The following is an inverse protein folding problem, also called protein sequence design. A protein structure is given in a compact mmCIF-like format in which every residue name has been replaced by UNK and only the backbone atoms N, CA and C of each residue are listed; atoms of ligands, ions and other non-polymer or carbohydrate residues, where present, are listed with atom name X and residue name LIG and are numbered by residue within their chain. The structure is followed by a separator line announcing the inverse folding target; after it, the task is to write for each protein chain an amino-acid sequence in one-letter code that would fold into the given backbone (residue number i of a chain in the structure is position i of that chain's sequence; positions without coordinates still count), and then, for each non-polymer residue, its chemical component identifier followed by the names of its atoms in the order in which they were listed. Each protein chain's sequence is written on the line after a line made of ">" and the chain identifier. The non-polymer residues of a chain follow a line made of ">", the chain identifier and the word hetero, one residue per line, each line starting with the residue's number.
data_IF_046827202089
#
_entry.id   IF_046827202089
#
_cell.length_a   1.000
_cell.length_b   1.000
_cell.length_c   1.000
_cell.angle_alpha   90.00
_cell.angle_beta   90.00
_cell.angle_gamma   90.00
#
_symmetry.space_group_name_H-M   'P 1'
#
loop_
_entity.id
_entity.type
_entity.pdbx_description
1 polymer ?
#
# COMPACT_ATOMS: atom_id res chain seq x y z
N UNK A 1 28.16 -59.12 15.56
CA UNK A 1 28.85 -58.57 14.65
C UNK A 1 28.49 -57.50 13.73
N UNK A 2 29.69 -56.39 13.88
CA UNK A 2 29.64 -55.31 13.21
C UNK A 2 29.31 -55.06 12.09
N UNK A 3 28.68 -53.73 11.89
CA UNK A 3 28.61 -52.47 10.63
C UNK A 3 28.45 -53.10 8.97
N UNK A 4 27.87 -52.41 8.72
CA UNK A 4 28.49 -50.91 8.48
C UNK A 4 26.95 -50.49 7.26
N UNK A 5 25.90 -49.15 7.00
CA UNK A 5 25.74 -48.50 5.64
C UNK A 5 25.22 -48.96 5.14
N UNK A 6 23.82 -48.54 4.08
CA UNK A 6 23.63 -47.43 3.17
C UNK A 6 22.41 -47.41 2.78
N UNK A 7 21.27 -45.91 2.52
CA UNK A 7 20.39 -45.64 1.57
C UNK A 7 18.57 -46.41 2.12
N UNK A 8 17.58 -45.57 1.85
CA UNK A 8 17.63 -44.08 1.25
C UNK A 8 16.21 -43.74 1.39
N UNK A 9 15.93 -42.21 1.43
CA UNK A 9 14.78 -41.56 1.15
C UNK A 9 13.34 -42.05 2.37
N UNK A 10 13.59 -40.50 3.49
CA UNK A 10 12.65 -40.15 3.75
C UNK A 10 11.76 -39.66 2.81
N UNK A 11 10.29 -39.34 2.73
CA UNK A 11 9.56 -38.71 1.93
C UNK A 11 9.35 -37.54 3.05
N UNK A 12 9.86 -36.69 1.86
CA UNK A 12 9.06 -34.89 2.22
C UNK A 12 8.24 -35.17 1.67
N UNK A 13 7.14 -34.95 2.80
CA UNK A 13 5.77 -33.60 2.94
C UNK A 13 6.41 -32.15 3.18
N UNK A 14 6.30 -31.35 1.80
CA UNK A 14 6.01 -30.55 1.63
C UNK A 14 5.42 -29.10 2.36
N UNK A 15 6.17 -28.87 3.43
CA UNK A 15 5.13 -28.14 4.36
C UNK A 15 4.87 -26.74 3.57
N UNK A 16 3.92 -26.71 2.91
CA UNK A 16 4.02 -24.51 1.74
C UNK A 16 4.07 -23.91 3.40
N UNK A 17 5.05 -23.43 3.39
CA UNK A 17 5.25 -22.16 4.15
C UNK A 17 4.74 -20.94 3.95
N UNK A 18 3.32 -20.71 4.59
CA UNK A 18 2.54 -19.33 4.38
C UNK A 18 3.61 -18.31 4.28
N UNK A 19 4.05 -17.63 3.26
CA UNK A 19 4.64 -16.33 3.18
C UNK A 19 3.87 -14.93 4.43
N UNK A 20 3.49 -15.34 5.26
CA UNK A 20 2.78 -14.53 5.89
C UNK A 20 3.38 -14.47 8.05
N UNK A 21 4.65 -15.68 7.45
CA UNK A 21 5.13 -16.11 9.09
C UNK A 21 6.19 -15.17 9.89
N UNK A 22 7.23 -14.66 8.93
CA UNK A 22 8.56 -14.10 9.54
C UNK A 22 8.72 -12.70 9.80
N UNK A 23 8.01 -12.99 11.46
CA UNK A 23 8.58 -11.90 12.31
C UNK A 23 7.76 -11.86 13.19
N UNK A 24 8.14 -13.65 14.15
CA UNK A 24 7.82 -13.95 15.49
C UNK A 24 9.09 -14.48 16.48
N UNK A 25 10.48 -13.84 16.29
CA UNK A 25 11.37 -13.99 16.63
C UNK A 25 12.59 -13.34 17.45
N UNK A 26 12.45 -12.02 17.03
CA UNK A 26 13.73 -11.59 17.26
C UNK A 26 13.05 -9.94 18.28
N UNK A 27 11.90 -10.00 18.84
CA UNK A 27 11.72 -9.02 19.24
C UNK A 27 12.41 -8.10 20.87
N UNK A 28 12.35 -8.93 21.52
CA UNK A 28 13.19 -8.67 22.62
C UNK A 28 14.45 -7.61 22.75
N UNK A 29 15.41 -8.30 22.09
CA UNK A 29 17.07 -7.62 22.16
C UNK A 29 17.43 -6.69 20.95
N UNK A 30 16.05 -6.56 19.85
CA UNK A 30 16.21 -5.91 18.84
C UNK A 30 15.67 -3.94 19.61
N UNK A 31 14.64 -4.38 20.57
CA UNK A 31 13.44 -3.72 21.12
C UNK A 31 14.42 -2.36 21.96
N UNK A 32 15.78 -3.02 22.43
CA UNK A 32 16.38 -1.92 23.53
C UNK A 32 17.09 -1.03 22.55
N UNK A 33 17.24 -1.01 21.30
CA UNK A 33 17.99 0.10 20.41
C UNK A 33 16.76 0.38 19.58
N UNK A 34 15.84 -0.05 19.85
CA UNK A 34 14.83 1.09 18.75
C UNK A 34 14.19 2.32 19.76
N UNK A 35 14.58 2.02 21.30
CA UNK A 35 13.76 3.26 21.85
C UNK A 35 15.24 4.14 22.16
N UNK A 36 15.99 3.40 22.51
CA UNK A 36 17.51 4.24 22.47
C UNK A 36 17.67 5.96 22.12
N UNK A 37 16.99 6.14 20.62
CA UNK A 37 16.71 7.13 19.91
C UNK A 37 15.66 8.25 20.26
N UNK A 38 14.92 7.65 21.14
CA UNK A 38 13.78 9.03 21.75
C UNK A 38 14.57 9.91 22.86
N UNK A 39 14.20 11.43 22.29
CA UNK A 39 14.67 11.79 23.47
C UNK A 39 13.34 11.98 24.42
N UNK A 40 14.28 11.73 25.85
CA UNK A 40 13.02 11.40 27.31
C UNK A 40 12.52 10.27 27.70
N UNK A 41 12.87 9.27 26.94
CA UNK A 41 13.02 7.92 27.55
C UNK A 41 14.11 7.22 28.25
N UNK A 42 14.00 7.16 29.39
CA UNK A 42 15.30 6.40 30.09
C UNK A 42 14.72 4.80 30.54
N UNK A 43 15.93 4.05 29.31
CA UNK A 43 15.67 2.87 29.84
C UNK A 43 15.96 1.79 31.25
N UNK A 44 15.50 0.92 31.53
CA UNK A 44 15.88 0.43 32.34
C UNK A 44 17.25 -0.89 31.57
N UNK A 45 17.95 -1.31 32.13
CA UNK A 45 19.10 -2.50 31.45
C UNK A 45 18.14 -3.62 30.68
N UNK A 46 18.96 -3.78 29.82
CA UNK A 46 18.26 -5.24 29.19
C UNK A 46 18.59 -6.33 30.09
N UNK A 47 17.50 -7.23 30.07
CA UNK A 47 18.00 -8.60 30.27
C UNK A 47 17.79 -9.50 29.49
N UNK A 48 18.12 -10.56 29.38
CA UNK A 48 18.49 -11.40 28.65
C UNK A 48 16.64 -12.33 28.80
N UNK A 49 16.57 -12.67 27.23
CA UNK A 49 15.48 -12.88 26.78
C UNK A 49 14.81 -14.10 27.04
N UNK A 50 14.42 -14.47 28.27
CA UNK A 50 13.95 -16.25 28.44
C UNK A 50 13.33 -16.68 27.11
N UNK A 51 13.30 -17.67 27.29
CA UNK A 51 12.18 -18.86 26.36
C UNK A 51 10.69 -18.11 26.03
N UNK A 52 10.17 -18.40 24.85
CA UNK A 52 8.89 -18.50 25.18
C UNK A 52 8.10 -19.36 26.26
N UNK A 53 7.61 -18.48 27.25
CA UNK A 53 6.91 -18.83 28.39
C UNK A 53 5.73 -20.43 27.72
N UNK A 54 5.77 -21.72 28.03
CA UNK A 54 4.98 -22.58 27.75
C UNK A 54 3.47 -21.81 28.87
N UNK A 55 2.91 -21.76 27.59
CA UNK A 55 1.62 -20.58 28.26
C UNK A 55 0.85 -20.74 29.71
N UNK A 56 0.88 -19.74 30.67
CA UNK A 56 0.20 -19.98 31.76
C UNK A 56 -1.42 -19.01 31.02
N UNK A 57 -2.60 -20.03 31.54
CA UNK A 57 -3.50 -19.25 31.04
C UNK A 57 -3.96 -17.96 31.55
N UNK A 58 -3.59 -16.97 31.40
CA UNK A 58 -3.72 -15.83 31.66
C UNK A 58 -3.79 -14.79 30.56
N UNK A 59 -3.36 -15.06 29.22
CA UNK A 59 -3.43 -14.22 28.09
C UNK A 59 -4.42 -14.69 27.88
N UNK A 60 -5.28 -13.35 27.43
CA UNK A 60 -6.35 -13.19 26.57
C UNK A 60 -6.58 -13.14 25.01
N UNK A 61 -7.39 -12.79 24.25
CA UNK A 61 -7.04 -13.19 22.50
C UNK A 61 -6.23 -12.69 22.39
N UNK A 62 -5.65 -13.17 21.23
CA UNK A 62 -4.79 -12.27 20.20
C UNK A 62 -5.08 -11.35 19.50
N UNK A 63 -6.88 -11.13 19.00
CA UNK A 63 -7.07 -9.92 18.20
C UNK A 63 -8.12 -9.18 19.52
N UNK A 64 -8.37 -8.24 19.32
CA UNK A 64 -9.78 -8.00 19.77
C UNK A 64 -10.93 -8.20 19.68
N UNK A 65 -11.41 -8.62 20.51
CA UNK A 65 -13.07 -9.16 20.82
C UNK A 65 -14.04 -8.40 19.93
N UNK A 66 -14.23 -9.57 19.08
CA UNK A 66 -15.06 -9.11 17.86
C UNK A 66 -16.54 -8.19 18.24
N UNK A 67 -16.96 -7.48 17.74
CA UNK A 67 -18.40 -6.98 17.98
C UNK A 67 -18.38 -6.71 16.53
N UNK A 68 -19.70 -6.66 15.87
CA UNK A 68 -19.76 -5.86 14.50
C UNK A 68 -20.26 -4.16 14.76
N UNK A 69 -19.01 -3.73 15.13
CA UNK A 69 -18.43 -2.14 15.01
C UNK A 69 -18.08 -1.56 14.30
N UNK A 70 -18.04 -1.17 12.97
CA UNK A 70 -17.28 -0.17 12.20
C UNK A 70 -16.30 0.53 12.96
N UNK A 71 -15.24 0.24 12.31
CA UNK A 71 -14.10 1.30 12.42
C UNK A 71 -14.31 2.36 12.22
N UNK A 72 -14.14 3.27 13.34
CA UNK A 72 -14.31 4.77 13.31
C UNK A 72 -13.02 5.42 12.81
N UNK A 73 -12.79 5.45 11.55
CA UNK A 73 -11.86 6.16 11.02
C UNK A 73 -12.80 7.23 10.19
N UNK A 74 -12.86 8.17 10.99
CA UNK A 74 -14.05 9.48 10.81
C UNK A 74 -13.80 10.55 10.02
N UNK A 75 -11.97 10.70 9.91
CA UNK A 75 -12.29 11.81 9.54
C UNK A 75 -12.07 11.94 8.08
N UNK A 76 -12.34 12.78 6.95
CA UNK A 76 -12.49 13.25 5.68
C UNK A 76 -10.46 12.83 4.98
N UNK A 77 -10.89 12.37 4.15
CA UNK A 77 -9.15 12.20 3.16
C UNK A 77 -9.04 13.25 2.73
N UNK A 78 -7.26 13.75 2.63
CA UNK A 78 -6.97 14.66 1.89
C UNK A 78 -6.93 14.07 0.32
N UNK A 79 -7.31 15.71 -0.31
CA UNK A 79 -7.90 15.40 -1.31
C UNK A 79 -6.15 15.03 -2.18
N UNK A 80 -6.33 14.42 -3.53
CA UNK A 80 -4.42 13.97 -4.00
C UNK A 80 -4.30 13.03 -3.39
N UNK A 81 -5.20 12.38 -2.04
CA UNK A 81 -3.90 11.11 -1.46
C UNK A 81 -4.43 10.01 -1.92
N UNK A 82 -3.95 8.90 -1.72
CA UNK A 82 -4.12 7.41 -1.69
C UNK A 82 -3.77 7.40 -0.09
N UNK A 83 -4.56 5.78 0.23
CA UNK A 83 -4.61 5.39 1.63
C UNK A 83 -4.27 4.11 1.52
N UNK A 84 -3.43 3.74 2.29
CA UNK A 84 -2.90 2.35 3.08
C UNK A 84 -3.87 2.49 4.87
N UNK A 85 -4.47 1.93 4.93
CA UNK A 85 -4.83 1.48 6.25
C UNK A 85 -5.00 -0.35 6.54
N UNK A 86 -4.58 0.40 8.25
CA UNK A 86 -4.32 -0.88 9.60
C UNK A 86 -5.39 -0.71 10.61
N UNK A 87 -6.36 -1.69 10.27
CA UNK A 87 -7.68 -1.28 11.36
C UNK A 87 -7.14 -1.42 12.79
N UNK A 88 -8.10 -1.86 14.30
CA UNK A 88 -7.58 -2.18 15.18
C UNK A 88 -7.56 -3.89 15.22
N UNK A 89 -7.77 -4.38 14.35
CA UNK A 89 -8.05 -5.94 14.02
C UNK A 89 -6.67 -6.31 13.37
N UNK A 90 -5.97 -5.65 12.62
CA UNK A 90 -4.30 -5.88 12.21
C UNK A 90 -3.42 -5.51 13.19
N UNK A 91 -3.80 -4.61 13.95
CA UNK A 91 -2.44 -4.71 15.37
C UNK A 91 -2.41 -5.89 16.03
N UNK A 92 -1.28 -6.19 16.87
CA UNK A 92 -0.61 -7.26 17.93
C UNK A 92 0.06 -6.68 18.79
N UNK A 93 -0.40 -6.75 20.14
CA UNK A 93 0.39 -6.51 21.29
C UNK A 93 1.47 -7.51 21.65
N UNK A 94 2.49 -6.82 22.02
CA UNK A 94 4.28 -7.52 22.48
C UNK A 94 4.18 -6.81 23.67
N UNK A 95 4.28 -7.54 24.39
CA UNK A 95 4.71 -7.53 25.95
C UNK A 95 6.11 -7.79 26.30
N UNK A 96 6.93 -7.67 27.37
CA UNK A 96 8.34 -8.44 27.84
C UNK A 96 7.95 -9.49 28.84
N UNK A 97 6.47 -9.02 29.66
CA UNK A 97 6.29 -10.18 30.80
C UNK A 97 4.88 -10.84 30.49
N UNK A 98 4.60 -11.02 29.34
CA UNK A 98 3.99 -12.20 28.96
C UNK A 98 2.05 -11.88 29.25
N UNK A 99 1.71 -10.70 28.66
CA UNK A 99 0.67 -10.18 28.77
C UNK A 99 0.32 -9.57 28.14
N UNK A 100 0.10 -10.35 26.77
CA UNK A 100 -0.32 -9.90 25.48
C UNK A 100 -2.17 -10.04 25.28
N UNK A 101 -2.74 -9.10 25.85
CA UNK A 101 -4.00 -9.42 25.77
C UNK A 101 -4.33 -8.33 25.85
N UNK A 102 -5.76 -8.40 24.77
CA UNK A 102 -6.98 -7.47 24.82
C UNK A 102 -7.85 -7.25 25.60
N UNK A 103 -8.20 -5.76 26.63
CA UNK A 103 -9.16 -5.87 27.57
C UNK A 103 -10.74 -5.76 26.69
N UNK A 104 -10.33 -5.16 25.80
CA UNK A 104 -12.21 -5.19 24.97
C UNK A 104 -11.56 -4.51 23.54
N UNK A 105 -12.47 -3.83 22.71
CA UNK A 105 -12.99 -3.26 21.73
C UNK A 105 -12.09 -2.41 21.02
N UNK A 106 -10.46 -2.74 20.47
CA UNK A 106 -9.44 -1.91 20.54
C UNK A 106 -8.58 -1.88 21.69
N UNK A 107 -9.20 -2.31 23.03
CA UNK A 107 -8.24 -1.83 23.94
C UNK A 107 -7.13 -2.62 24.25
N UNK A 108 -5.89 -1.57 24.61
CA UNK A 108 -4.90 -2.57 25.05
C UNK A 108 -4.34 -1.74 26.34
N UNK A 109 -3.95 -2.67 27.27
CA UNK A 109 -3.84 -2.27 28.86
C UNK A 109 -2.02 -2.80 28.82
N UNK A 110 -1.10 -2.31 29.05
CA UNK A 110 0.65 -2.35 29.45
C UNK A 110 0.05 -2.12 31.21
N UNK A 111 0.77 -3.34 31.60
CA UNK A 111 1.30 -3.18 33.14
C UNK A 111 2.71 -3.01 33.33
N UNK A 112 3.64 -3.02 31.84
CA UNK A 112 4.92 -2.86 31.48
C UNK A 112 4.82 -2.15 30.24
N UNK A 113 6.22 -2.00 30.20
CA UNK A 113 6.34 -1.06 28.86
C UNK A 113 6.14 -1.93 27.54
N UNK A 114 5.21 -1.80 26.41
CA UNK A 114 4.67 -2.54 25.96
C UNK A 114 4.20 -1.79 24.41
N UNK A 115 3.77 -2.94 23.05
CA UNK A 115 3.84 -2.29 21.75
C UNK A 115 2.68 -3.01 21.60
N UNK A 116 1.83 -2.11 20.41
CA UNK A 116 1.02 -2.33 19.70
C UNK A 116 1.18 -2.29 18.41
N UNK A 117 1.32 -3.27 17.28
CA UNK A 117 1.84 -3.12 16.20
C UNK A 117 0.93 -3.74 15.10
N UNK A 118 1.40 -2.81 13.53
CA UNK A 118 0.76 -3.32 12.63
C UNK A 118 1.42 -3.22 11.56
N UNK A 119 1.27 -3.62 10.36
CA UNK A 119 2.02 -3.23 9.21
C UNK A 119 1.15 -2.85 7.70
N UNK A 120 1.62 -2.26 6.91
CA UNK A 120 1.61 -1.61 5.63
C UNK A 120 2.68 -1.58 4.70
N UNK A 121 1.89 -2.20 3.45
CA UNK A 121 2.83 -2.16 2.14
C UNK A 121 2.96 -1.07 1.64
N UNK A 122 3.90 -0.35 1.52
CA UNK A 122 4.28 1.41 0.24
C UNK A 122 4.48 0.56 -0.52
N UNK A 123 3.63 1.35 -1.26
CA UNK A 123 3.78 0.78 -2.89
C UNK A 123 4.95 1.57 -3.56
N UNK A 124 5.41 1.06 -4.61
CA UNK A 124 7.15 0.88 -5.44
C UNK A 124 6.66 2.63 -5.79
N UNK A 125 7.40 3.70 -5.78
CA UNK A 125 7.14 4.90 -5.96
C UNK A 125 6.23 5.72 -5.23
N UNK A 126 6.04 4.92 -4.09
CA UNK A 126 4.85 6.33 -3.24
C UNK A 126 5.89 7.26 -2.65
N UNK A 127 4.84 8.45 -2.76
CA UNK A 127 5.31 9.27 -1.53
C UNK A 127 4.96 9.86 -0.79
N UNK A 128 4.95 8.98 0.30
CA UNK A 128 4.29 8.85 1.90
C UNK A 128 4.29 10.58 2.36
N UNK A 129 2.47 10.76 2.66
CA UNK A 129 3.02 12.39 2.85
C UNK A 129 2.48 12.68 4.65
N UNK A 130 1.79 11.79 5.12
CA UNK A 130 0.83 11.68 6.45
C UNK A 130 0.70 10.66 6.92
N UNK A 131 0.26 10.31 8.16
CA UNK A 131 0.17 9.66 8.92
C UNK A 131 -1.05 10.24 10.23
N UNK A 132 -2.06 9.05 10.19
CA UNK A 132 -2.96 9.50 10.73
C UNK A 132 -3.23 8.55 12.19
N UNK A 133 -3.10 8.74 13.27
CA UNK A 133 -3.66 7.49 14.12
C UNK A 133 -5.15 8.24 15.04
N UNK A 134 -6.16 7.11 15.11
CA UNK A 134 -7.74 7.20 15.60
C UNK A 134 -7.92 6.40 16.77
N UNK A 135 -6.78 7.41 17.80
CA UNK A 135 -6.53 6.64 19.07
C UNK A 135 -7.42 7.29 20.73
N UNK A 136 -7.61 6.43 21.62
CA UNK A 136 -7.93 7.31 22.76
C UNK A 136 -6.69 6.54 23.42
N UNK A 137 -6.03 7.76 23.85
CA UNK A 137 -5.17 8.00 25.06
C UNK A 137 -6.09 8.08 26.77
N UNK A 138 -6.36 6.65 27.25
CA UNK A 138 -6.31 6.94 28.75
C UNK A 138 -5.60 6.30 29.56
N UNK A 139 -4.06 6.23 29.29
CA UNK A 139 -3.03 6.61 30.51
C UNK A 139 -2.71 7.46 30.90
N UNK A 140 -2.44 7.83 32.31
CA UNK A 140 -1.90 9.02 32.61
C UNK A 140 -0.64 9.46 32.38
N UNK A 141 0.12 8.63 31.17
CA UNK A 141 0.89 9.18 30.38
C UNK A 141 0.92 9.29 28.86
N UNK A 142 2.35 9.85 28.24
CA UNK A 142 2.63 10.49 26.87
C UNK A 142 2.33 8.89 26.11
N UNK A 143 1.97 8.39 25.31
CA UNK A 143 1.96 7.23 24.02
C UNK A 143 2.34 7.98 22.87
N UNK A 144 3.38 7.20 22.38
CA UNK A 144 3.88 7.31 21.28
C UNK A 144 3.44 6.65 19.92
N UNK A 145 2.87 7.12 19.00
CA UNK A 145 3.04 6.40 18.10
C UNK A 145 3.82 6.48 16.78
N UNK A 146 4.58 5.74 16.88
CA UNK A 146 5.94 5.48 15.64
C UNK A 146 5.59 4.75 14.35
N UNK A 147 6.22 5.18 13.40
CA UNK A 147 5.78 4.96 12.01
C UNK A 147 7.76 4.52 11.66
N UNK A 148 8.06 3.34 11.54
CA UNK A 148 9.05 3.04 11.03
C UNK A 148 9.49 2.21 10.12
N UNK A 149 10.03 2.44 8.78
CA UNK A 149 10.19 2.42 7.59
C UNK A 149 11.56 0.60 7.60
N UNK A 150 10.60 0.03 6.55
CA UNK A 150 11.80 -0.95 6.06
C UNK A 150 11.51 -0.72 4.53
N UNK A 151 13.05 -0.73 3.50
CA UNK A 151 13.05 -0.48 2.45
C UNK A 151 13.84 -2.06 2.18
N UNK A 152 13.14 -2.31 0.97
CA UNK A 152 14.09 -3.19 0.35
C UNK A 152 15.64 -2.83 -0.29
N UNK A 153 16.93 -4.10 0.11
CA UNK A 153 18.12 -2.59 -0.96
C UNK A 153 18.58 -2.32 0.63
N UNK A 154 17.91 -1.94 1.83
CA UNK A 154 18.70 -1.02 2.76
C UNK A 154 19.37 -1.55 3.91
N UNK A 155 19.76 -1.57 4.62
CA UNK A 155 20.90 -2.36 6.04
C UNK A 155 19.88 -2.02 7.28
N UNK A 156 19.08 -1.26 6.85
CA UNK A 156 19.13 -0.17 8.32
C UNK A 156 17.08 -0.89 8.12
N UNK A 157 16.96 -1.87 9.08
CA UNK A 157 15.56 -2.75 9.18
C UNK A 157 14.91 -1.21 10.67
N UNK A 158 14.06 -0.78 10.07
CA UNK A 158 13.67 0.65 10.60
C UNK A 158 14.32 1.78 11.53
N UNK A 159 13.91 2.50 9.87
CA UNK A 159 14.54 4.02 9.78
C UNK A 159 13.29 4.71 10.46
N UNK A 160 13.24 6.07 10.95
CA UNK A 160 11.88 6.60 11.44
C UNK A 160 11.69 7.33 10.59
N UNK A 161 10.35 7.27 10.28
CA UNK A 161 9.72 7.99 8.92
C UNK A 161 8.76 9.29 9.73
N UNK A 162 8.19 8.75 10.60
CA UNK A 162 7.15 9.92 11.95
C UNK A 162 7.17 9.62 13.14
N UNK A 163 7.45 9.92 14.14
CA UNK A 163 6.91 9.91 15.32
C UNK A 163 5.85 10.79 15.57
N UNK A 164 4.70 10.68 16.39
CA UNK A 164 3.38 11.13 16.48
C UNK A 164 3.26 11.17 18.13
N UNK A 165 3.41 12.26 18.85
CA UNK A 165 2.83 12.13 20.15
C UNK A 165 0.91 12.04 20.39
N UNK A 166 0.58 11.03 21.30
CA UNK A 166 -0.87 10.73 21.28
C UNK A 166 -1.18 11.32 22.53
N UNK A 167 -1.97 12.43 22.78
CA UNK A 167 -2.23 12.92 23.99
C UNK A 167 -3.09 12.38 24.58
N UNK A 168 -3.13 12.51 25.80
CA UNK A 168 -4.37 11.62 26.85
C UNK A 168 -6.04 12.66 26.16
N UNK A 169 -6.61 11.98 27.09
CA UNK A 169 -8.21 12.00 26.24
C UNK A 169 -9.17 10.89 26.81
N UNK A 170 -10.46 11.57 26.50
CA UNK A 170 -11.81 10.26 26.84
C UNK A 170 -12.44 9.89 25.91
N UNK A 171 -11.84 10.18 24.65
CA UNK A 171 -12.18 10.20 23.52
C UNK A 171 -11.59 9.89 22.52
N UNK A 172 -11.98 8.82 21.39
CA UNK A 172 -11.07 8.39 19.97
C UNK A 172 -10.81 9.83 19.47
N UNK A 173 -9.66 10.12 19.22
CA UNK A 173 -9.21 11.28 18.57
C UNK A 173 -8.32 11.06 17.41
N UNK A 174 -8.51 12.07 16.27
CA UNK A 174 -7.56 11.45 14.91
C UNK A 174 -6.44 12.68 14.95
N UNK A 175 -5.49 11.90 15.54
CA UNK A 175 -4.42 12.57 15.55
C UNK A 175 -2.90 12.28 14.25
N UNK A 176 -2.79 13.53 13.22
CA UNK A 176 -2.04 13.98 11.78
C UNK A 176 -0.77 14.28 12.75
N UNK A 177 0.22 13.48 11.92
CA UNK A 177 2.05 13.44 11.52
C UNK A 177 1.95 14.20 10.00
N UNK A 178 2.56 15.15 9.71
CA UNK A 178 2.96 15.19 8.66
C UNK A 178 4.47 14.93 8.40
N UNK A 179 4.81 13.71 7.54
CA UNK A 179 6.08 13.10 7.02
C UNK A 179 7.01 13.93 6.39
N UNK A 180 7.92 14.32 7.17
CA UNK A 180 9.24 15.37 6.49
C UNK A 180 8.98 14.91 5.22
N UNK A 181 9.88 16.37 4.48
CA UNK A 181 9.87 16.17 2.75
C UNK A 181 10.81 15.31 2.63
N UNK A 182 12.17 15.37 3.26
CA UNK A 182 12.95 14.71 3.24
C UNK A 182 13.18 13.54 3.27
N UNK A 183 11.95 12.53 3.76
CA UNK A 183 11.65 11.43 4.08
C UNK A 183 10.45 11.27 3.40
N UNK A 184 10.12 11.68 2.03
CA UNK A 184 8.82 11.50 1.82
C UNK A 184 8.88 10.19 0.58
N UNK A 185 10.37 9.80 0.20
CA UNK A 185 10.23 8.68 -0.46
C UNK A 185 10.87 9.28 -2.26
N UNK A 186 10.77 8.59 -3.33
CA UNK A 186 10.09 7.55 -3.41
C UNK A 186 10.73 6.04 -2.71
N UNK A 187 9.50 5.27 -2.41
CA UNK A 187 10.33 4.10 -2.25
C UNK A 187 10.35 3.02 -2.92
N UNK A 188 11.07 2.23 -2.97
CA UNK A 188 10.94 0.79 -3.86
C UNK A 188 10.07 -0.24 -3.71
N UNK A 189 9.80 -0.99 -4.40
CA UNK A 189 9.16 -2.30 -4.22
C UNK A 189 9.06 -3.15 -2.75
N UNK A 190 8.36 -3.53 -2.31
CA UNK A 190 8.46 -4.11 -1.27
C UNK A 190 8.89 -3.64 -0.06
N UNK A 191 8.57 -1.92 0.12
CA UNK A 191 8.83 -1.14 0.91
C UNK A 191 7.50 -1.62 2.23
N UNK A 192 7.69 -1.72 3.00
CA UNK A 192 7.16 -2.04 4.44
C UNK A 192 7.32 -0.71 5.64
N UNK A 193 5.89 -0.65 5.73
CA UNK A 193 5.72 0.76 6.84
C UNK A 193 5.07 -0.27 8.23
N UNK A 194 6.02 -0.21 9.06
CA UNK A 194 5.53 -0.48 10.34
C UNK A 194 5.25 0.00 11.66
N UNK A 195 3.72 0.07 11.81
CA UNK A 195 2.98 1.16 12.94
C UNK A 195 2.91 0.45 13.98
N UNK A 196 3.46 1.05 14.84
CA UNK A 196 3.96 1.18 16.27
C UNK A 196 2.99 1.92 17.14
N UNK A 197 2.20 1.51 18.57
CA UNK A 197 1.60 2.18 19.56
C UNK A 197 2.76 2.34 20.28
N UNK A 198 3.41 2.82 21.24
CA UNK A 198 4.55 2.57 22.73
C UNK A 198 3.24 2.86 23.66
N UNK A 199 3.46 1.84 24.58
CA UNK A 199 2.24 2.31 25.61
C UNK A 199 3.57 2.12 26.99
N UNK A 200 3.06 2.86 27.57
CA UNK A 200 4.18 2.97 29.36
C UNK A 200 3.40 1.96 30.08
N UNK A 201 4.16 1.64 31.09
CA UNK A 201 3.88 0.52 32.49
C UNK A 201 2.83 0.49 33.04
N UNK A 202 2.11 1.73 32.84
CA UNK A 202 0.63 2.28 33.60
C UNK A 202 -0.52 2.52 32.33
N UNK A 203 -0.27 2.49 31.07
CA UNK A 203 -0.34 2.51 29.81
C UNK A 203 -2.25 1.81 29.29
N UNK A 204 -3.20 2.66 29.22
CA UNK A 204 -4.17 2.36 28.43
C UNK A 204 -4.90 2.73 27.25
N UNK A 205 -4.63 2.14 26.18
CA UNK A 205 -5.15 2.92 24.88
C UNK A 205 -6.24 2.10 24.02
N UNK A 206 -7.46 2.90 23.48
CA UNK A 206 -8.37 2.19 22.48
C UNK A 206 -7.55 2.66 21.20
N UNK A 207 -7.41 1.81 20.28
CA UNK A 207 -6.55 2.09 18.54
C UNK A 207 -8.09 1.81 17.56
N UNK A 208 -8.45 2.52 17.22
CA UNK A 208 -9.43 2.09 15.85
C UNK A 208 -8.85 1.82 14.90
N UNK A 209 -7.74 2.51 14.61
CA UNK A 209 -7.13 1.91 13.08
C UNK A 209 -5.45 3.40 13.00
N UNK A 210 -5.13 3.11 11.98
CA UNK A 210 -4.48 4.13 11.67
C UNK A 210 -4.53 4.66 10.10
N UNK A 211 -4.28 5.60 9.09
CA UNK A 211 -4.00 6.17 8.05
C UNK A 211 -2.64 6.19 7.30
N UNK A 212 -2.47 5.94 6.60
CA UNK A 212 -0.97 6.46 5.72
C UNK A 212 -1.53 6.97 4.55
N UNK A 213 -1.49 8.22 4.20
CA UNK A 213 -1.69 9.02 3.54
C UNK A 213 -0.42 8.97 2.03
N UNK A 214 -1.03 8.91 0.62
CA UNK A 214 0.64 8.88 -0.29
C UNK A 214 -0.09 9.75 -1.68
N UNK A 215 0.80 10.13 -2.13
CA UNK A 215 0.71 11.02 -3.44
C UNK A 215 0.95 10.05 -4.61
N UNK A 216 1.89 8.97 -4.90
CA UNK A 216 2.21 8.48 -5.62
C UNK A 216 2.48 7.06 -5.02
N UNK A 217 2.85 5.79 -6.13
CA UNK A 217 3.03 4.55 -5.79
C UNK A 217 1.97 3.72 -5.69
N UNK A 218 2.33 2.87 -6.88
CA UNK A 218 2.04 1.88 -7.06
C UNK A 218 0.89 2.51 -8.32
N UNK A 219 1.26 1.72 -9.26
CA UNK A 219 0.34 1.00 -10.40
C UNK A 219 -0.29 -0.02 -10.04
N UNK A 220 -0.83 0.27 -9.33
CA UNK A 220 -2.39 -0.84 -8.75
C UNK A 220 -2.64 -0.79 -9.97
N UNK A 221 -3.07 -2.04 -10.68
CA UNK A 221 -3.72 -2.63 -12.03
C UNK A 221 -5.03 -2.54 -11.52
N UNK A 222 -5.70 -2.23 -11.58
CA UNK A 222 -7.42 -2.24 -11.78
C UNK A 222 -8.05 -2.83 -12.78
N UNK A 223 -8.64 -3.83 -12.93
CA UNK A 223 -9.17 -4.32 -13.64
C UNK A 223 -10.65 -3.68 -13.95
N UNK A 224 -11.34 -3.64 -14.62
CA UNK A 224 -13.18 -2.84 -14.71
C UNK A 224 -13.74 -4.66 -14.59
N UNK A 225 -14.60 -4.57 -14.11
CA UNK A 225 -16.00 -5.54 -14.03
C UNK A 225 -16.30 -5.92 -15.33
N UNK A 226 -16.27 -4.91 -16.16
CA UNK A 226 -16.25 -5.18 -17.44
C UNK A 226 -15.41 -4.02 -18.59
N UNK A 227 -15.16 -4.49 -19.36
CA UNK A 227 -14.66 -3.15 -20.36
C UNK A 227 -15.67 -1.82 -20.75
N UNK A 228 -15.28 -0.72 -21.03
CA UNK A 228 -16.15 0.33 -21.05
C UNK A 228 -15.33 0.84 -22.42
N UNK A 229 -16.15 1.22 -23.12
CA UNK A 229 -15.86 2.36 -24.58
C UNK A 229 -15.49 3.58 -24.27
N UNK A 230 -14.46 4.04 -24.27
CA UNK A 230 -14.57 5.49 -23.62
C UNK A 230 -14.58 6.24 -25.39
N UNK A 231 -14.14 5.50 -26.53
CA UNK A 231 -13.98 6.36 -28.35
C UNK A 231 -14.43 5.33 -29.34
N UNK A 232 -15.31 5.84 -29.95
CA UNK A 232 -15.60 5.52 -31.33
C UNK A 232 -15.69 6.35 -32.18
N UNK A 233 -14.70 6.15 -33.27
CA UNK A 233 -14.87 7.79 -34.38
C UNK A 233 -15.21 7.26 -35.80
N UNK A 234 -16.29 5.66 -35.65
CA UNK A 234 -16.95 5.54 -35.94
C UNK A 234 -18.75 6.14 -35.86
N UNK A 235 -18.70 6.61 -34.61
CA UNK A 235 -19.59 6.99 -34.21
C UNK A 235 -20.18 8.53 -34.07
N UNK A 236 -18.42 8.87 -33.23
CA UNK A 236 -18.22 10.38 -33.06
C UNK A 236 -16.69 10.74 -33.86
N UNK A 237 -16.39 12.15 -33.85
CA UNK A 237 -15.56 12.24 -34.55
C UNK A 237 -14.91 12.07 -35.95
N UNK A 238 -15.35 10.95 -36.23
CA UNK A 238 -15.02 10.26 -38.13
C UNK A 238 -13.58 10.10 -38.18
N UNK A 239 -13.11 9.50 -39.25
CA UNK A 239 -11.99 8.79 -39.31
C UNK A 239 -11.02 9.42 -39.25
N UNK A 240 -9.67 9.55 -38.77
CA UNK A 240 -8.04 10.19 -38.74
C UNK A 240 -7.72 10.31 -39.90
N UNK A 241 -7.66 11.74 -40.30
CA UNK A 241 -7.07 11.79 -41.58
C UNK A 241 -5.30 12.04 -41.38
N UNK A 242 -4.35 11.14 -42.56
CA UNK A 242 -2.76 11.35 -41.94
C UNK A 242 -2.50 12.46 -41.36
N UNK A 243 -1.12 12.06 -40.56
CA UNK A 243 -0.69 13.33 -40.08
C UNK A 243 -1.59 13.69 -38.96
N UNK A 244 -2.94 13.37 -38.84
CA UNK A 244 -3.98 13.62 -37.54
C UNK A 244 -3.26 13.87 -36.76
N UNK A 245 -3.53 14.42 -35.15
CA UNK A 245 -3.24 14.06 -33.72
C UNK A 245 -4.88 14.59 -33.16
N UNK A 246 -5.15 13.67 -32.17
CA UNK A 246 -6.60 13.62 -31.86
C UNK A 246 -6.34 13.96 -30.11
N UNK A 247 -7.07 14.86 -29.38
CA UNK A 247 -7.04 14.68 -27.98
C UNK A 247 -7.98 13.78 -27.11
N UNK A 248 -7.74 12.78 -26.24
CA UNK A 248 -8.83 12.33 -25.67
C UNK A 248 -9.05 12.03 -24.52
N UNK A 249 -10.15 12.16 -23.84
CA UNK A 249 -10.34 12.52 -22.38
C UNK A 249 -11.12 11.47 -21.65
N UNK A 250 -10.26 10.44 -20.70
CA UNK A 250 -11.14 9.67 -20.04
C UNK A 250 -12.17 9.83 -18.94
N UNK A 251 -13.09 9.43 -19.33
CA UNK A 251 -14.29 9.67 -18.50
C UNK A 251 -13.95 9.32 -16.79
N UNK A 252 -14.17 10.48 -15.69
CA UNK A 252 -14.10 10.22 -14.44
C UNK A 252 -14.93 8.90 -13.93
N UNK A 253 -15.86 8.41 -14.46
CA UNK A 253 -16.16 7.23 -14.19
C UNK A 253 -15.35 6.09 -14.38
N UNK A 254 -14.40 6.16 -15.18
CA UNK A 254 -12.98 5.23 -15.67
C UNK A 254 -11.93 5.59 -14.56
N UNK A 255 -11.33 6.71 -15.30
CA UNK A 255 -10.20 7.29 -14.31
C UNK A 255 -10.66 8.33 -13.31
N UNK A 256 -11.04 7.99 -11.91
CA UNK A 256 -11.19 8.73 -10.74
C UNK A 256 -9.71 9.26 -10.58
N UNK A 257 -9.87 10.39 -9.39
CA UNK A 257 -9.10 11.41 -9.10
C UNK A 257 -7.37 10.26 -8.61
N UNK A 258 -6.19 10.47 -8.76
CA UNK A 258 -4.98 9.70 -8.91
C UNK A 258 -4.77 8.27 -9.75
N UNK A 259 -5.57 8.60 -10.75
CA UNK A 259 -5.63 7.26 -11.95
C UNK A 259 -4.41 8.01 -12.77
N UNK A 260 -3.00 7.64 -12.90
CA UNK A 260 -2.25 7.91 -13.61
C UNK A 260 -1.92 7.64 -15.37
N UNK A 261 -2.88 6.55 -15.19
CA UNK A 261 -2.91 5.74 -16.84
C UNK A 261 -4.22 4.75 -16.85
N UNK A 262 -4.52 4.74 -18.10
CA UNK A 262 -5.25 2.59 -18.36
C UNK A 262 -4.76 1.84 -19.25
N UNK A 263 -5.59 0.60 -18.86
CA UNK A 263 -4.77 -0.40 -19.71
C UNK A 263 -6.22 -0.41 -20.83
N UNK A 264 -5.76 -0.94 -21.69
CA UNK A 264 -7.08 -0.47 -22.88
C UNK A 264 -6.16 -1.07 -24.21
N UNK A 265 -7.85 -2.17 -25.23
CA UNK A 265 -7.55 -2.17 -26.24
C UNK A 265 -7.92 -1.42 -27.05
N UNK A 266 -6.62 -1.49 -28.70
CA UNK A 266 -6.75 -0.10 -29.23
C UNK A 266 -7.09 -0.94 -30.25
N UNK A 267 -8.82 -0.68 -31.04
CA UNK A 267 -8.64 -1.73 -32.59
C UNK A 267 -8.44 -0.29 -33.57
N UNK A 268 -7.78 -0.41 -34.51
CA UNK A 268 -7.56 0.36 -35.88
C UNK A 268 -8.13 -0.52 -36.68
N UNK A 269 -9.29 0.23 -37.30
CA UNK A 269 -10.23 -0.63 -38.29
C UNK A 269 -10.58 0.55 -39.79
N UNK A 270 -10.57 -0.30 -40.95
CA UNK A 270 -11.06 0.44 -41.86
C UNK A 270 -10.03 1.56 -42.53
N UNK A 271 -8.68 0.77 -42.02
CA UNK A 271 -7.66 1.80 -43.00
C UNK A 271 -7.91 1.91 -44.45
N UNK A 272 -7.69 2.88 -44.98
CA UNK A 272 -7.32 3.01 -47.12
C UNK A 272 -6.17 2.94 -47.26
N UNK A 273 -5.02 2.69 -46.12
CA UNK A 273 -4.18 2.35 -46.71
C UNK A 273 -3.10 2.03 -45.64
N UNK A 274 -2.28 1.46 -45.74
CA UNK A 274 -1.09 0.66 -44.62
C UNK A 274 -0.58 2.06 -43.63
N UNK A 275 -0.75 2.10 -42.27
CA UNK A 275 -0.13 2.97 -41.52
C UNK A 275 -0.10 2.38 -39.77
N UNK A 276 -0.33 3.26 -38.97
CA UNK A 276 -0.25 3.17 -37.98
C UNK A 276 -0.90 4.01 -36.53
N UNK A 277 -1.06 3.62 -35.66
CA UNK A 277 -1.35 4.81 -34.54
C UNK A 277 -0.36 4.56 -33.64
N UNK A 278 -0.03 6.06 -32.93
CA UNK A 278 0.54 6.43 -31.64
C UNK A 278 0.04 6.73 -30.59
N UNK A 279 0.19 6.98 -29.50
CA UNK A 279 -0.63 6.93 -28.55
C UNK A 279 -0.04 7.38 -27.28
N UNK A 280 -0.39 8.52 -26.67
CA UNK A 280 1.04 8.78 -25.80
C UNK A 280 0.26 10.04 -24.55
N UNK A 281 0.52 10.15 -23.35
CA UNK A 281 0.23 11.29 -21.93
C UNK A 281 -0.35 12.51 -22.88
N UNK A 282 -1.25 13.05 -22.96
CA UNK A 282 -1.27 14.43 -23.68
C UNK A 282 -0.51 15.46 -23.29
N UNK A 283 0.49 15.11 -22.56
CA UNK A 283 1.96 16.25 -21.86
C UNK A 283 2.76 15.94 -22.28
N UNK A 284 2.97 15.03 -22.68
CA UNK A 284 4.15 14.10 -23.41
C UNK A 284 4.60 14.73 -24.63
N UNK A 285 5.54 14.68 -25.31
CA UNK A 285 6.22 15.07 -26.54
C UNK A 285 5.65 13.60 -27.64
N UNK A 286 5.06 13.15 -28.90
CA UNK A 286 5.24 12.57 -30.22
C UNK A 286 5.80 11.35 -29.98
N UNK A 287 5.93 9.99 -29.25
CA UNK A 287 6.56 9.54 -29.70
C UNK A 287 6.86 8.67 -31.14
N UNK A 288 8.34 8.26 -30.87
CA UNK A 288 8.71 7.04 -32.14
C UNK A 288 8.19 6.26 -32.71
N UNK A 289 7.40 5.36 -31.40
CA UNK A 289 6.96 3.90 -31.22
C UNK A 289 5.45 4.39 -31.69
N UNK A 290 5.10 3.02 -32.39
CA UNK A 290 3.79 2.39 -32.59
C UNK A 290 3.07 2.15 -31.78
N UNK A 291 2.00 1.96 -31.40
CA UNK A 291 0.83 1.67 -30.92
C UNK A 291 0.00 0.03 -31.36
N UNK A 292 -0.57 0.49 -32.36
CA UNK A 292 -0.79 -0.29 -33.21
C UNK A 292 -0.38 -0.22 -35.07
N UNK A 293 -0.56 -1.24 -35.84
CA UNK A 293 -0.49 -1.20 -36.79
C UNK A 293 -1.18 -1.70 -37.88
N UNK A 294 -1.43 -1.45 -39.06
CA UNK A 294 -3.16 -1.83 -39.65
C UNK A 294 -2.55 -1.63 -41.24
N UNK A 295 -3.60 -2.48 -42.20
CA UNK A 295 -3.40 -2.80 -43.42
C UNK A 295 -4.35 -1.86 -44.13
N UNK A 296 -3.97 -1.45 -45.22
CA UNK A 296 -5.27 -0.93 -46.37
C UNK A 296 -6.33 -1.22 -46.55
N UNK A 297 -6.54 -2.89 -46.22
CA UNK A 297 -7.40 -3.76 -46.90
C UNK A 297 -8.64 -3.82 -46.17
N UNK A 298 -8.67 -2.82 -45.08
CA UNK A 298 -10.28 -2.44 -44.50
C UNK A 298 -10.06 -3.45 -42.94
N UNK A 299 -9.24 -4.26 -42.79
CA UNK A 299 -9.27 -5.08 -41.91
C UNK A 299 -8.97 -4.30 -40.50
N UNK A 300 -9.59 -5.38 -39.08
CA UNK A 300 -8.98 -4.70 -37.63
C UNK A 300 -7.92 -5.34 -37.52
N UNK A 301 -7.11 -4.36 -36.92
CA UNK A 301 -5.96 -4.85 -36.29
C UNK A 301 -6.22 -4.15 -34.94
N UNK A 302 -5.75 -4.78 -33.64
CA UNK A 302 -5.89 -4.93 -32.20
C UNK A 302 -4.36 -5.19 -31.61
N UNK A 303 -4.23 -3.78 -30.47
CA UNK A 303 -3.35 -4.08 -29.65
C UNK A 303 -3.80 -3.58 -28.06
N UNK A 304 -3.51 -4.53 -27.19
CA UNK A 304 -3.96 -4.30 -25.86
C UNK A 304 -2.93 -4.07 -24.85
N UNK A 305 -2.66 -2.43 -24.60
CA UNK A 305 -1.70 -1.95 -24.16
C UNK A 305 -1.83 -1.01 -23.07
N UNK A 306 -1.07 -0.23 -21.70
CA UNK A 306 -0.78 0.34 -20.93
C UNK A 306 -1.08 1.69 -21.48
N UNK A 307 -1.57 2.85 -21.32
CA UNK A 307 -1.59 3.80 -22.21
C UNK A 307 -1.54 5.34 -20.30
N UNK A 308 -0.30 6.12 -20.19
CA UNK A 308 -0.41 6.89 -19.70
C UNK A 308 -1.26 8.25 -19.88
N UNK A 309 -2.11 8.55 -18.77
CA UNK A 309 -2.74 10.09 -19.12
C UNK A 309 -2.31 11.17 -18.32
N UNK A 310 -2.20 12.42 -18.47
CA UNK A 310 -2.02 13.70 -18.20
C UNK A 310 -2.59 14.00 -16.89
N UNK A 311 -2.56 15.16 -16.04
CA UNK A 311 -3.58 14.63 -14.73
C UNK A 311 -4.98 15.34 -15.09
N UNK A 312 -5.37 16.56 -16.32
CA UNK A 312 -6.10 16.37 -16.92
C UNK A 312 -7.34 15.01 -17.45
N UNK A 313 -6.97 14.19 -17.69
CA UNK A 313 -6.91 12.40 -17.99
C UNK A 313 -7.07 12.29 -19.43
N UNK A 314 -5.85 12.90 -19.85
CA UNK A 314 -6.35 12.96 -21.37
C UNK A 314 -4.83 12.49 -21.92
N UNK A 315 -4.72 11.44 -23.27
CA UNK A 315 -3.73 10.99 -24.00
C UNK A 315 -4.30 11.41 -25.46
N UNK A 316 -3.16 11.34 -26.17
CA UNK A 316 -3.22 11.88 -27.83
C UNK A 316 -3.05 10.82 -28.40
N UNK A 317 -3.34 10.82 -29.62
CA UNK A 317 -3.78 9.46 -30.51
C UNK A 317 -3.34 10.10 -32.03
N UNK A 318 -1.76 9.92 -32.21
CA UNK A 318 -0.91 10.26 -33.95
C UNK A 318 -2.33 9.52 -34.42
N UNK A 319 -1.92 9.51 -36.13
CA UNK A 319 -2.24 8.40 -37.18
C UNK A 319 -1.69 9.27 -38.24
N UNK A 320 -0.83 7.55 -38.80
CA UNK A 320 -0.07 8.24 -40.02
C UNK A 320 -0.47 7.90 -41.21
N UNK A 321 -1.46 7.19 -41.46
CA UNK A 321 -2.65 7.21 -42.47
C UNK A 321 -4.64 7.27 -41.91
N UNK A 322 -5.30 7.05 -42.95
CA UNK A 322 -6.35 6.96 -42.25
C UNK A 322 -7.04 6.36 -42.12
N UNK A 323 -7.18 6.18 -40.68
CA UNK A 323 -8.01 4.89 -40.49
C UNK A 323 -9.31 5.13 -39.36
N UNK A 324 -9.81 4.01 -38.66
CA UNK A 324 -11.22 4.21 -37.60
C UNK A 324 -10.60 3.91 -36.35
N UNK A 325 -10.60 4.43 -35.24
CA UNK A 325 -9.99 4.22 -33.86
C UNK A 325 -11.44 3.74 -33.23
N UNK A 326 -11.07 2.34 -32.44
CA UNK A 326 -11.64 2.25 -31.38
C UNK A 326 -11.05 2.43 -29.62
N UNK A 327 -11.29 2.51 -28.91
CA UNK A 327 -10.73 2.57 -27.53
C UNK A 327 -11.69 1.70 -26.18
N UNK A 328 -11.40 0.50 -25.95
CA UNK A 328 -11.86 -0.53 -24.78
C UNK A 328 -10.95 -0.03 -23.97
N UNK A 329 -11.38 0.54 -22.67
CA UNK A 329 -10.71 0.53 -21.30
C UNK A 329 -11.16 -0.85 -20.66
N UNK A 330 -10.19 -1.93 -20.18
CA UNK A 330 -10.20 -2.99 -19.45
C UNK A 330 -9.33 -3.18 -17.74
N UNK A 331 -8.61 -1.61 -17.92
CA UNK A 331 -7.95 -1.61 -16.16
C UNK A 331 -7.56 -0.07 -16.39
N UNK A 332 -7.38 0.17 -14.85
CA UNK A 332 -6.44 1.89 -14.54
C UNK A 332 -5.33 1.57 -13.95
N UNK A 333 -4.12 2.52 -14.07
CA UNK A 333 -2.81 2.36 -13.82
C UNK A 333 -2.95 3.43 -11.90
N UNK A 334 -2.77 3.31 -10.91
CA UNK A 334 -3.21 4.52 -10.17
C UNK A 334 -1.84 4.50 -9.75
#
# INVERSE_FOLDING_TARGET
>A
MRHDQTGDDAGHEGVELARRGLILGAGATALAGVIAAVPGIALAAPREATAPDAGTTTDGPATPLASPITSTIASAPQNGYSYAVASMFDFTPESPTSQRAWGGVGVYTANAPGMLWASVDIPAGALVRDIEWYVRNTSGATVHALARLWAAGTGNLFATLRDIVIPTGSAITATRGSVPSAAYGPYPTATKLNLGLFTPVDGSVQVNGVRVGMTRGGSSTGLLASPVRIYDSRRSGGRFAAGSTRTLTVPVSVAASGVTGILANLTAIGGTGSGHLRVYPASSPLPPTAAVTYRGDGSASENAQPIGISTARQFKVYASAPVHLIVDVIGTLA
#
